data_IF_257459138410
#
_entry.id   IF_257459138410
#
_cell.length_a   1.000
_cell.length_b   1.000
_cell.length_c   1.000
_cell.angle_alpha   90.00
_cell.angle_beta   90.00
_cell.angle_gamma   90.00
#
_symmetry.space_group_name_H-M   'P 1'
#
loop_
_entity.id
_entity.type
_entity.pdbx_description
1 polymer ?
#
# COMPACT_ATOMS: atom_id res chain seq x y z
N UNK A 1 22.72 -5.76 11.58
CA UNK A 1 22.14 -4.69 10.77
C UNK A 1 20.99 -4.73 10.79
N UNK A 2 20.35 -3.53 11.58
CA UNK A 2 19.05 -3.16 11.81
C UNK A 2 18.06 -2.94 10.37
N UNK A 3 17.21 -3.97 10.55
CA UNK A 3 16.03 -3.91 9.06
C UNK A 3 15.30 -2.70 9.32
N UNK A 4 15.31 -1.39 8.73
CA UNK A 4 14.42 -0.34 8.91
C UNK A 4 13.55 -0.43 8.47
N UNK A 5 12.50 -0.10 8.96
CA UNK A 5 11.22 0.09 8.14
C UNK A 5 10.17 1.48 8.01
N UNK A 6 10.24 1.92 6.51
CA UNK A 6 9.67 3.46 6.59
C UNK A 6 8.55 3.47 6.26
N UNK A 7 7.36 4.60 6.23
CA UNK A 7 5.88 4.67 6.05
C UNK A 7 6.40 4.94 4.60
N UNK A 8 5.05 4.99 3.93
CA UNK A 8 4.62 5.11 2.87
C UNK A 8 5.04 6.65 2.66
N UNK A 9 4.70 7.36 3.28
CA UNK A 9 4.70 9.15 3.38
C UNK A 9 6.32 9.48 3.21
N UNK A 10 7.32 8.79 3.83
CA UNK A 10 8.80 8.63 3.59
C UNK A 10 8.95 8.13 2.16
N UNK A 11 8.85 7.12 1.91
CA UNK A 11 9.34 6.52 0.44
C UNK A 11 9.13 7.53 -0.47
N UNK A 12 7.73 8.02 -0.12
CA UNK A 12 6.65 9.18 -1.38
C UNK A 12 7.92 10.31 -1.48
N UNK A 13 8.18 11.09 -0.25
CA UNK A 13 9.00 12.08 -0.53
C UNK A 13 10.36 12.09 -0.44
N UNK A 14 11.34 10.56 -0.50
CA UNK A 14 12.16 10.31 -1.38
C UNK A 14 12.68 9.83 -2.46
N UNK A 15 11.77 8.96 -2.46
CA UNK A 15 11.76 8.34 -4.34
C UNK A 15 10.68 8.38 -5.27
N UNK A 16 9.89 9.17 -5.20
CA UNK A 16 8.43 10.03 -5.98
C UNK A 16 8.84 11.63 -6.67
N UNK A 17 8.58 11.57 -7.61
CA UNK A 17 8.08 13.05 -8.18
C UNK A 17 7.21 13.64 -7.39
N UNK A 18 8.24 14.86 -6.68
CA UNK A 18 6.86 15.98 -6.06
C UNK A 18 5.81 16.48 -7.09
N UNK A 19 5.51 16.47 -7.92
CA UNK A 19 4.45 16.20 -8.80
C UNK A 19 3.29 15.90 -9.19
N UNK A 20 3.40 14.93 -8.55
CA UNK A 20 2.60 13.53 -7.88
C UNK A 20 1.53 14.10 -7.21
N UNK A 21 0.61 13.89 -7.79
CA UNK A 21 -0.89 14.76 -6.75
C UNK A 21 -1.20 13.55 -5.70
N UNK A 22 -1.09 12.59 -5.15
CA UNK A 22 -1.29 11.58 -4.60
C UNK A 22 -0.41 10.54 -4.45
N UNK A 23 0.76 10.55 -4.29
CA UNK A 23 2.13 9.17 -4.24
C UNK A 23 1.58 8.41 -3.30
N UNK A 24 1.55 8.19 -2.11
CA UNK A 24 0.90 7.80 -1.01
C UNK A 24 -0.13 6.91 -1.00
N UNK A 25 -1.08 7.55 -1.59
CA UNK A 25 -2.15 6.75 -1.95
C UNK A 25 -1.75 5.53 -3.23
N UNK A 26 -1.25 6.39 -4.45
CA UNK A 26 -0.48 5.20 -4.94
C UNK A 26 0.15 3.76 -4.54
N UNK A 27 0.95 4.24 -3.66
CA UNK A 27 1.62 3.35 -3.36
C UNK A 27 0.87 2.17 -2.38
N UNK A 28 -0.09 2.88 -2.00
CA UNK A 28 -1.19 2.08 -0.43
C UNK A 28 -1.73 1.10 -1.89
N UNK A 29 -2.64 1.68 -2.95
CA UNK A 29 -3.14 0.59 -4.10
C UNK A 29 -2.48 -0.04 -4.55
N UNK A 30 -0.91 -0.51 -4.88
CA UNK A 30 -0.19 -1.64 -5.23
C UNK A 30 0.01 -2.13 -4.57
N UNK A 31 0.16 -1.63 -3.49
CA UNK A 31 0.71 -2.72 -1.98
C UNK A 31 -1.08 -3.55 -2.13
N UNK A 32 -2.06 -3.05 -1.68
CA UNK A 32 -3.34 -3.62 -1.91
C UNK A 32 -2.97 -4.62 -3.20
N UNK A 33 -3.14 -4.01 -4.28
CA UNK A 33 -3.00 -5.33 -5.63
C UNK A 33 -2.10 -6.26 -5.34
N UNK A 34 -1.05 -6.03 -4.29
CA UNK A 34 0.25 -6.98 -4.19
C UNK A 34 1.25 -7.23 -5.22
N UNK A 35 1.47 -5.76 -6.09
CA UNK A 35 2.24 -5.41 -7.10
C UNK A 35 3.45 -5.27 -6.41
N UNK A 36 3.88 -4.85 -5.22
CA UNK A 36 4.48 -4.33 -4.30
C UNK A 36 5.24 -5.40 -3.33
N UNK A 37 5.78 -5.25 -2.82
CA UNK A 37 6.58 -6.41 -1.66
C UNK A 37 6.35 -4.73 -0.02
N UNK A 38 5.61 -5.20 0.80
CA UNK A 38 5.30 -4.26 1.94
C UNK A 38 5.11 -5.41 2.86
N UNK A 39 5.53 -4.42 4.08
CA UNK A 39 4.70 -5.39 5.75
C UNK A 39 3.52 -4.11 6.10
N UNK A 40 2.74 -5.09 6.19
CA UNK A 40 1.07 -4.29 6.55
C UNK A 40 1.64 -4.37 8.30
N UNK A 41 1.30 -3.40 8.96
CA UNK A 41 1.11 -3.03 10.26
C UNK A 41 -0.18 -2.10 11.09
N UNK A 42 -0.90 -3.06 10.83
CA UNK A 42 -2.64 -2.92 11.05
C UNK A 42 -3.24 -2.35 9.75
N UNK A 43 -3.51 -0.77 9.96
CA UNK A 43 -4.23 -0.13 9.20
C UNK A 43 -2.96 0.85 8.33
N UNK A 44 -1.77 0.56 8.50
CA UNK A 44 -0.86 0.90 7.37
C UNK A 44 -0.04 0.05 6.78
N UNK A 45 0.86 0.47 5.75
CA UNK A 45 1.93 0.31 4.96
C UNK A 45 3.14 0.32 5.29
N UNK A 46 4.19 -0.53 5.63
CA UNK A 46 5.99 -0.34 5.72
C UNK A 46 6.52 -0.83 4.70
N UNK A 47 7.43 -0.11 4.38
CA UNK A 47 8.26 -0.98 3.54
C UNK A 47 9.81 -0.63 4.08
N UNK A 48 10.55 -2.05 4.21
CA UNK A 48 11.87 -2.06 3.86
C UNK A 48 12.81 -1.66 3.04
N UNK A 49 13.73 -1.91 3.18
CA UNK A 49 14.69 -1.27 2.28
C UNK A 49 14.85 -1.89 1.39
N UNK A 50 14.69 -3.65 1.33
CA UNK A 50 14.92 -4.57 0.20
C UNK A 50 13.02 -4.36 -0.99
N UNK A 51 12.54 -3.94 0.19
CA UNK A 51 10.95 -3.54 -0.60
C UNK A 51 11.14 -2.53 -1.77
N UNK A 52 11.52 -1.61 -0.79
CA UNK A 52 12.02 -0.12 -1.80
C UNK A 52 12.67 -0.49 -2.84
N UNK A 53 13.87 -0.88 -2.75
CA UNK A 53 14.60 -1.74 -3.79
C UNK A 53 14.06 -2.40 -4.62
N UNK A 54 13.22 -3.24 -4.64
CA UNK A 54 12.22 -3.81 -5.26
C UNK A 54 11.52 -3.10 -6.13
N UNK A 55 10.90 -2.29 -5.21
CA UNK A 55 9.65 -1.14 -6.53
C UNK A 55 10.62 -0.11 -6.98
N UNK A 56 11.87 0.22 -6.90
CA UNK A 56 12.82 0.90 -7.35
C UNK A 56 12.77 0.28 -9.10
N UNK A 57 13.42 -0.96 -9.00
CA UNK A 57 13.92 -1.90 -9.96
C UNK A 57 12.55 -2.39 -10.68
N UNK A 58 11.44 -2.39 -10.59
CA UNK A 58 10.14 -3.18 -10.63
C UNK A 58 9.46 -1.95 -12.06
N UNK A 59 10.09 -0.61 -11.81
CA UNK A 59 10.10 0.74 -12.43
C UNK A 59 10.95 1.58 -13.21
N UNK A 60 12.11 1.02 -12.83
CA UNK A 60 13.16 1.37 -13.15
C UNK A 60 13.32 0.57 -15.19
N UNK A 61 13.48 1.27 -16.45
CA UNK A 61 13.31 0.76 -17.08
C UNK A 61 15.10 -0.21 -17.72
N UNK A 62 15.60 -0.38 -16.90
CA UNK A 62 16.78 -1.37 -17.19
C UNK A 62 16.85 -2.98 -17.37
N UNK A 63 15.66 -3.24 -18.27
CA UNK A 63 15.25 -4.35 -19.18
C UNK A 63 14.95 -5.45 -18.33
N UNK A 64 15.48 -5.36 -16.72
CA UNK A 64 14.65 -6.25 -16.10
C UNK A 64 13.29 -6.65 -15.78
N UNK A 65 12.37 -7.32 -16.45
CA UNK A 65 10.96 -8.01 -16.18
C UNK A 65 11.05 -9.03 -15.11
N UNK A 66 11.24 -7.80 -13.78
CA UNK A 66 10.69 -8.75 -12.57
C UNK A 66 9.74 -9.79 -12.43
N UNK A 67 9.96 -11.00 -12.85
CA UNK A 67 8.83 -11.67 -12.54
C UNK A 67 8.00 -12.19 -11.30
N UNK A 68 6.80 -11.62 -11.50
CA UNK A 68 5.49 -11.47 -11.16
C UNK A 68 5.26 -12.12 -9.77
N UNK A 69 5.34 -12.06 -8.24
CA UNK A 69 5.47 -12.97 -7.10
C UNK A 69 3.46 -13.11 -7.07
N UNK A 70 2.78 -14.21 -7.27
CA UNK A 70 1.37 -14.39 -7.21
C UNK A 70 1.27 -13.55 -5.71
N UNK A 71 0.09 -12.40 -5.98
CA UNK A 71 -0.21 -12.03 -4.69
C UNK A 71 -1.00 -13.38 -3.51
N UNK A 72 -0.65 -13.14 -1.78
CA UNK A 72 -1.78 -14.03 -1.44
C UNK A 72 -2.16 -12.74 -1.26
N UNK A 73 -3.44 -13.29 -1.33
CA UNK A 73 -4.57 -13.64 -0.95
C UNK A 73 -5.16 -12.90 0.48
N UNK A 74 -5.23 -11.67 1.60
CA UNK A 74 -6.15 -11.67 3.08
C UNK A 74 -6.64 -10.77 3.07
N UNK A 75 -7.72 -11.73 3.07
CA UNK A 75 -9.69 -11.18 3.16
C UNK A 75 -9.70 -9.32 3.68
N UNK A 76 -10.70 -8.89 3.30
CA UNK A 76 -11.25 -7.94 4.02
C UNK A 76 -11.86 -8.21 4.88
N UNK A 77 -12.31 -7.36 6.26
CA UNK A 77 -13.48 -7.56 7.20
C UNK A 77 -14.03 -5.65 6.76
N UNK A 78 -14.69 -5.69 5.70
CA UNK A 78 -15.82 -4.86 5.63
C UNK A 78 -16.66 -5.17 6.17
N UNK A 79 -17.02 -4.60 7.76
CA UNK A 79 -17.93 -4.60 8.58
C UNK A 79 -18.60 -3.49 8.71
N UNK A 80 -19.42 -3.35 7.61
CA UNK A 80 -20.50 -2.03 7.94
C UNK A 80 -21.87 -2.87 7.72
N UNK A 81 -22.62 -3.79 7.89
CA UNK A 81 -23.75 -3.99 7.68
C UNK A 81 -24.53 -2.89 8.37
N UNK A 82 -25.23 -1.70 7.24
CA UNK A 82 -26.11 -1.09 7.54
C UNK A 82 -27.08 -1.65 8.27
N UNK A 83 -27.35 -0.69 9.63
CA UNK A 83 -28.51 -0.39 9.78
C UNK A 83 -28.54 1.24 10.43
N UNK A 84 -28.91 2.18 9.76
CA UNK A 84 -29.52 3.43 9.64
C UNK A 84 -31.21 3.25 10.50
N UNK A 85 -31.51 2.97 11.40
CA UNK A 85 -33.21 3.14 11.65
C UNK A 85 -32.96 4.13 13.02
N UNK A 86 -32.89 5.24 12.25
CA UNK A 86 -33.02 6.37 13.26
C UNK A 86 -34.09 7.39 12.33
N UNK A 87 -35.80 7.33 13.44
CA UNK A 87 -36.78 8.11 13.11
C UNK A 87 -38.19 7.47 13.05
N UNK A 88 -38.87 6.66 13.74
CA UNK A 88 -40.11 7.79 13.73
C UNK A 88 -40.63 7.47 15.15
N UNK A 89 -40.64 7.96 15.82
CA UNK A 89 -41.69 8.54 16.87
C UNK A 89 -43.08 9.03 16.29
N UNK A 90 -44.42 8.09 16.39
CA UNK A 90 -45.46 8.64 17.00
C UNK A 90 -46.67 7.84 17.38
N UNK A 91 -46.90 7.81 18.36
CA UNK A 91 -48.35 7.17 18.37
C UNK A 91 -48.79 7.87 20.06
#
# INVERSE_FOLDING_TARGET
MTEQTFSLAEVAAEHLPKEWKNPTRWLAERLNRGELRGVRFGRTWRMRTRDIDYMLNRYSNDGRAIDRPKPAATEPPLSMACLSDRLRTAS
#
